data_IF_432532556053
#
_entry.id   IF_432532556053
#
_cell.length_a   1.000
_cell.length_b   1.000
_cell.length_c   1.000
_cell.angle_alpha   90.00
_cell.angle_beta   90.00
_cell.angle_gamma   90.00
#
_symmetry.space_group_name_H-M   'P 1'
#
loop_
_entity.id
_entity.type
_entity.pdbx_description
1 polymer ?
#
# COMPACT_ATOMS: atom_id res chain seq x y z
N UNK A 1 8.24 -29.08 -34.31
CA UNK A 1 6.82 -28.67 -33.94
C UNK A 1 6.67 -28.24 -31.95
N UNK A 2 7.80 -29.48 -31.44
CA UNK A 2 8.01 -29.46 -29.98
C UNK A 2 8.51 -27.96 -29.70
N UNK A 3 9.30 -27.24 -30.02
CA UNK A 3 9.30 -25.96 -29.72
C UNK A 3 8.72 -25.09 -29.48
N UNK A 4 7.58 -25.26 -30.54
CA UNK A 4 6.38 -24.29 -30.27
C UNK A 4 5.63 -24.30 -28.99
N UNK A 5 5.35 -25.89 -28.70
CA UNK A 5 4.44 -26.09 -27.68
C UNK A 5 5.39 -25.86 -25.80
N UNK A 6 6.82 -26.34 -26.41
CA UNK A 6 7.49 -25.92 -25.37
C UNK A 6 7.44 -24.29 -24.88
N UNK A 7 7.66 -23.49 -25.47
CA UNK A 7 7.83 -22.00 -25.61
C UNK A 7 6.24 -21.69 -25.20
N UNK A 8 5.40 -21.93 -25.70
CA UNK A 8 3.46 -22.09 -25.00
C UNK A 8 3.50 -22.18 -23.14
N UNK A 9 4.64 -23.16 -22.97
CA UNK A 9 3.65 -23.45 -21.63
C UNK A 9 5.44 -23.28 -21.01
N UNK A 10 6.23 -22.80 -21.15
CA UNK A 10 7.12 -21.58 -20.77
C UNK A 10 6.41 -20.12 -20.47
N UNK A 11 6.10 -19.72 -21.56
CA UNK A 11 5.29 -18.27 -21.12
C UNK A 11 4.06 -18.91 -20.89
N UNK A 12 3.38 -19.54 -20.93
CA UNK A 12 2.10 -19.50 -19.75
C UNK A 12 2.40 -19.80 -18.18
N UNK A 13 3.64 -20.16 -18.22
CA UNK A 13 4.27 -20.59 -16.63
C UNK A 13 4.79 -19.34 -15.79
N UNK A 14 5.43 -18.37 -16.86
CA UNK A 14 6.63 -16.91 -16.48
C UNK A 14 5.02 -16.13 -16.18
N UNK A 15 4.05 -15.85 -16.75
CA UNK A 15 3.08 -14.79 -17.31
C UNK A 15 2.34 -14.97 -15.62
N UNK A 16 2.53 -16.70 -15.50
CA UNK A 16 1.25 -17.08 -14.18
C UNK A 16 2.51 -16.34 -12.87
N UNK A 17 3.56 -16.55 -12.80
CA UNK A 17 4.25 -16.50 -11.59
C UNK A 17 4.29 -15.02 -11.77
N UNK A 18 4.60 -14.30 -13.02
CA UNK A 18 4.62 -12.84 -12.80
C UNK A 18 2.92 -12.13 -11.78
N UNK A 19 2.35 -12.44 -12.87
CA UNK A 19 1.06 -11.96 -12.04
C UNK A 19 0.64 -12.37 -10.96
N UNK A 20 1.30 -13.47 -10.54
CA UNK A 20 0.73 -13.81 -8.25
C UNK A 20 1.78 -13.09 -7.55
N UNK A 21 3.26 -12.53 -8.32
CA UNK A 21 4.13 -11.91 -7.62
C UNK A 21 3.75 -10.37 -7.72
N UNK A 22 2.94 -9.58 -9.06
CA UNK A 22 2.32 -8.46 -8.79
C UNK A 22 0.98 -8.42 -8.48
N UNK A 23 0.74 -9.11 -8.12
CA UNK A 23 -0.92 -9.55 -7.49
C UNK A 23 -0.35 -9.54 -5.86
N UNK A 24 0.35 -10.24 -5.58
CA UNK A 24 0.63 -10.54 -4.35
C UNK A 24 0.78 -8.69 -3.47
N UNK A 25 2.07 -8.03 -4.09
CA UNK A 25 2.85 -7.14 -3.90
C UNK A 25 1.50 -5.62 -3.80
N UNK A 26 0.57 -5.59 -4.92
CA UNK A 26 -0.32 -4.68 -5.16
C UNK A 26 -1.41 -4.83 -3.87
N UNK A 27 -1.56 -6.33 -4.04
CA UNK A 27 -2.48 -6.52 -2.77
C UNK A 27 -2.48 -6.17 -1.26
N UNK A 28 -0.72 -6.50 -0.84
CA UNK A 28 -0.36 -5.73 0.67
C UNK A 28 -0.32 -4.40 0.36
N UNK A 29 0.08 -3.68 -0.64
CA UNK A 29 -0.13 -1.94 0.00
C UNK A 29 -1.49 -1.60 -0.22
N UNK A 30 -2.26 -2.64 -0.60
CA UNK A 30 -3.67 -1.83 -0.69
C UNK A 30 -4.22 -2.43 0.34
N UNK A 31 -4.27 -3.69 0.56
CA UNK A 31 -4.64 -3.97 2.08
C UNK A 31 -3.86 -3.19 3.53
N UNK A 32 -2.42 -2.63 3.28
CA UNK A 32 -2.60 -2.19 4.02
C UNK A 32 -2.90 -0.76 4.56
N UNK A 33 -2.82 -0.20 3.33
CA UNK A 33 -3.54 1.33 3.28
C UNK A 33 -5.08 1.44 3.67
N UNK A 34 -5.41 0.88 3.19
CA UNK A 34 -6.84 0.57 3.86
C UNK A 34 -7.15 0.18 5.19
N UNK A 35 -6.66 -0.63 6.06
CA UNK A 35 -6.40 -1.01 6.85
C UNK A 35 -6.25 0.20 7.93
N UNK A 36 -5.04 1.25 7.34
CA UNK A 36 -4.19 2.11 8.12
C UNK A 36 -5.66 3.35 7.55
N UNK A 37 -6.00 3.66 6.58
CA UNK A 37 -7.07 4.51 6.78
C UNK A 37 -8.43 4.56 7.80
N UNK A 38 -9.19 3.73 7.64
CA UNK A 38 -9.63 2.86 8.66
C UNK A 38 -9.15 3.11 10.34
N UNK A 39 -8.30 2.60 10.61
CA UNK A 39 -7.48 2.85 12.34
C UNK A 39 -7.65 4.66 11.90
N UNK A 40 -6.97 5.12 11.12
CA UNK A 40 -6.53 6.59 11.68
C UNK A 40 -8.81 7.54 11.30
N UNK A 41 -8.96 6.92 10.60
CA UNK A 41 -10.71 7.54 11.02
C UNK A 41 -10.88 6.90 12.06
N UNK A 42 -11.09 5.86 12.42
CA UNK A 42 -11.60 5.12 13.88
C UNK A 42 -11.54 6.34 15.08
N UNK A 43 -9.75 6.69 14.77
CA UNK A 43 -9.33 7.19 16.38
C UNK A 43 -9.37 8.95 16.10
N UNK A 44 -9.40 9.85 15.07
CA UNK A 44 -9.29 11.05 14.84
C UNK A 44 -10.92 11.55 14.16
N UNK A 45 -11.58 10.32 13.94
CA UNK A 45 -12.59 11.00 12.88
C UNK A 45 -12.19 10.82 11.88
N UNK A 46 -13.11 11.78 11.27
CA UNK A 46 -13.30 11.94 9.12
C UNK A 46 -12.15 13.33 9.41
N UNK A 47 -11.47 12.25 7.63
CA UNK A 47 -10.26 12.75 7.70
C UNK A 47 -10.16 13.78 6.44
N UNK A 48 -9.32 14.62 6.83
CA UNK A 48 -9.25 15.36 5.42
C UNK A 48 -8.99 15.55 4.30
N UNK A 49 -9.11 15.29 3.49
CA UNK A 49 -9.30 14.74 1.78
C UNK A 49 -7.41 14.73 1.74
N UNK A 50 -6.89 15.69 1.73
CA UNK A 50 -5.65 16.20 1.89
C UNK A 50 -4.69 14.53 2.43
N UNK A 51 -5.42 14.58 3.67
CA UNK A 51 -4.63 13.22 4.46
C UNK A 51 -4.85 11.95 3.72
N UNK A 52 -6.31 11.87 3.13
CA UNK A 52 -6.43 10.29 2.47
C UNK A 52 -5.67 10.51 1.06
N UNK A 53 -5.46 11.41 0.10
CA UNK A 53 -4.38 11.39 -0.44
C UNK A 53 -3.14 10.98 -0.77
N UNK A 54 -2.91 12.01 0.72
CA UNK A 54 -1.28 11.45 0.98
C UNK A 54 -1.01 9.83 1.22
N UNK A 55 -2.01 9.67 2.18
CA UNK A 55 -1.83 8.28 2.79
C UNK A 55 -1.98 6.76 1.76
N UNK A 56 -2.99 7.34 0.49
CA UNK A 56 -3.13 7.09 -0.96
C UNK A 56 -1.89 7.22 -1.69
N UNK A 57 -1.16 7.76 -1.72
CA UNK A 57 0.41 7.75 -2.33
C UNK A 57 1.71 7.37 -1.75
N UNK A 58 1.07 6.93 -0.30
CA UNK A 58 2.46 6.39 0.32
C UNK A 58 2.80 5.08 -0.39
N UNK A 59 4.43 5.29 -0.19
CA UNK A 59 5.43 3.30 -0.69
C UNK A 59 5.08 2.21 0.30
N UNK A 60 4.96 1.24 0.48
CA UNK A 60 4.93 0.37 1.19
C UNK A 60 5.52 0.65 2.81
N UNK A 61 7.00 0.78 2.27
CA UNK A 61 7.70 1.26 3.75
C UNK A 61 7.50 2.29 4.82
N UNK A 62 6.56 3.55 3.78
CA UNK A 62 5.92 4.43 4.66
C UNK A 62 4.79 3.99 4.92
N UNK A 63 3.96 3.40 5.06
CA UNK A 63 2.62 2.42 5.24
C UNK A 63 3.23 1.94 6.86
N UNK A 64 4.06 1.30 6.21
CA UNK A 64 4.30 0.45 7.68
C UNK A 64 4.94 1.23 8.66
N UNK A 65 5.48 2.16 8.08
CA UNK A 65 6.50 3.61 9.12
C UNK A 65 5.04 3.78 10.27
N UNK A 66 4.10 4.31 9.44
CA UNK A 66 2.76 4.98 9.73
C UNK A 66 1.83 4.21 10.56
N UNK A 67 1.96 3.13 10.39
CA UNK A 67 1.60 1.82 11.29
C UNK A 67 2.03 1.96 12.58
N UNK A 68 3.25 2.17 12.31
CA UNK A 68 3.91 2.17 14.33
C UNK A 68 4.00 3.55 14.84
N UNK A 69 4.22 5.13 13.54
CA UNK A 69 4.26 6.47 14.26
C UNK A 69 2.55 6.67 14.69
N UNK A 70 1.61 5.40 14.10
CA UNK A 70 0.49 6.34 14.65
C UNK A 70 -0.21 6.12 16.56
N UNK A 71 0.65 5.31 17.13
CA UNK A 71 0.25 5.62 18.03
C UNK A 71 0.45 6.51 19.03
N UNK A 72 1.70 6.94 18.33
CA UNK A 72 2.25 7.98 19.29
C UNK A 72 1.61 9.49 19.25
N UNK A 73 0.41 9.39 17.84
CA UNK A 73 -0.20 10.56 17.57
C UNK A 73 -1.62 10.78 18.49
N UNK A 74 -1.69 12.36 19.30
CA UNK A 74 -2.42 12.45 19.97
C UNK A 74 -3.82 13.54 19.30
N UNK A 75 -3.67 14.34 17.92
CA UNK A 75 -4.38 14.81 17.06
C UNK A 75 -4.25 14.65 15.82
N UNK A 76 -5.01 15.01 14.81
CA UNK A 76 -5.36 14.95 12.88
C UNK A 76 -3.84 15.89 12.64
N UNK A 77 -3.18 16.81 13.19
CA UNK A 77 -2.16 17.65 13.46
C UNK A 77 -0.87 17.24 13.41
N UNK A 78 -0.62 16.19 14.16
CA UNK A 78 0.33 15.42 14.57
C UNK A 78 0.51 14.32 13.23
N UNK A 79 -1.11 14.15 12.69
CA UNK A 79 -0.97 13.30 11.48
C UNK A 79 -0.47 13.85 10.06
N UNK A 80 -1.07 15.01 9.85
CA UNK A 80 -0.67 15.59 8.94
C UNK A 80 0.82 15.82 8.82
N UNK A 81 1.43 16.90 9.83
CA UNK A 81 2.87 16.84 10.01
C UNK A 81 3.80 15.32 9.34
N UNK A 82 3.20 14.48 9.97
CA UNK A 82 3.92 13.46 9.66
C UNK A 82 3.89 13.15 8.17
N UNK A 83 3.08 13.26 7.79
CA UNK A 83 2.16 12.97 6.38
C UNK A 83 3.45 14.14 5.96
N UNK A 84 3.33 15.02 5.71
CA UNK A 84 4.48 16.32 5.52
C UNK A 84 5.76 16.05 5.02
N UNK A 85 6.45 15.38 6.29
CA UNK A 85 7.58 15.03 6.31
C UNK A 85 7.77 13.86 5.32
N UNK A 86 6.71 12.41 5.65
CA UNK A 86 6.96 11.07 4.32
C UNK A 86 6.29 11.03 3.58
N UNK A 87 5.63 12.08 2.92
CA UNK A 87 4.87 12.18 1.45
C UNK A 87 5.51 12.14 0.13
N UNK A 88 7.08 11.96 0.70
CA UNK A 88 7.83 12.29 -0.74
C UNK A 88 8.24 11.22 -1.65
#
# INVERSE_FOLDING_TARGET
QEGRQEGLQEGRQEGRQEGLQEGLQEGRIEGERRLLLRQIEHRFGELPSVAIASIQALSLQNLERLGEAIWGFNTTEDLLNWLQEYSS
#
